data_IF_841224134947
#
_entry.id   IF_841224134947
#
_cell.length_a   1.000
_cell.length_b   1.000
_cell.length_c   1.000
_cell.angle_alpha   90.00
_cell.angle_beta   90.00
_cell.angle_gamma   90.00
#
_symmetry.space_group_name_H-M   'P 1'
#
loop_
_entity.id
_entity.type
_entity.pdbx_description
1 polymer ?
#
# COMPACT_ATOMS: atom_id res chain seq x y z
N UNK A 1 -16.31 24.86 0.54
CA UNK A 1 -15.42 24.33 -0.45
C UNK A 1 -14.56 22.99 -0.07
N UNK A 2 -15.27 21.83 -1.08
CA UNK A 2 -14.02 20.58 -0.22
C UNK A 2 -13.17 20.73 -1.46
N UNK A 3 -11.83 20.70 -0.85
CA UNK A 3 -10.91 20.16 -1.18
C UNK A 3 -10.54 19.25 -2.21
N UNK A 4 -11.23 18.54 -3.14
CA UNK A 4 -10.83 17.62 -4.15
C UNK A 4 -9.55 17.75 -4.91
N UNK A 5 -8.54 17.28 -3.44
CA UNK A 5 -6.96 17.01 -3.96
C UNK A 5 -7.47 15.80 -5.50
N UNK A 6 -7.34 16.24 -6.65
CA UNK A 6 -7.45 15.70 -7.80
C UNK A 6 -5.69 15.81 -8.01
N UNK A 7 -4.82 14.86 -7.30
CA UNK A 7 -3.46 14.54 -7.75
C UNK A 7 -3.26 14.39 -9.52
N UNK A 8 -2.38 15.33 -9.83
CA UNK A 8 -2.57 15.44 -11.56
C UNK A 8 -1.58 13.78 -11.45
N UNK A 9 -2.33 13.07 -12.41
CA UNK A 9 -1.64 11.77 -12.71
C UNK A 9 -0.68 11.39 -13.38
N UNK A 10 -0.09 12.69 -14.30
CA UNK A 10 1.38 12.91 -15.09
C UNK A 10 1.97 14.19 -14.10
N UNK A 11 2.09 14.37 -13.08
CA UNK A 11 3.25 15.51 -12.33
C UNK A 11 4.44 14.50 -11.81
N UNK A 12 5.56 14.91 -12.73
CA UNK A 12 6.41 14.34 -12.17
C UNK A 12 6.56 14.09 -10.69
N UNK A 13 6.95 13.36 -9.68
CA UNK A 13 6.56 13.73 -8.20
C UNK A 13 8.33 14.02 -8.23
N UNK A 14 8.73 14.45 -7.25
CA UNK A 14 10.07 14.77 -6.66
C UNK A 14 11.12 13.58 -6.31
N UNK A 15 12.39 14.03 -6.23
CA UNK A 15 13.45 12.99 -6.28
C UNK A 15 12.95 12.37 -4.82
N UNK A 16 13.36 10.89 -5.08
CA UNK A 16 13.31 9.96 -3.76
C UNK A 16 11.80 9.57 -3.46
N UNK A 17 10.75 10.30 -4.04
CA UNK A 17 9.54 10.49 -3.81
C UNK A 17 9.02 8.47 -3.76
N UNK A 18 8.41 7.96 -3.15
CA UNK A 18 8.37 7.00 -3.23
C UNK A 18 6.46 7.01 -3.22
N UNK A 19 5.82 6.19 -4.36
CA UNK A 19 4.43 6.28 -5.19
C UNK A 19 3.52 4.80 -5.59
N UNK A 20 2.65 4.81 -4.84
CA UNK A 20 1.69 3.64 -5.31
C UNK A 20 1.48 2.78 -6.92
N UNK A 21 1.99 2.56 -7.81
CA UNK A 21 1.49 2.53 -9.10
C UNK A 21 0.09 1.73 -8.55
N UNK A 22 -0.40 1.59 -10.00
CA UNK A 22 -1.52 0.69 -10.53
C UNK A 22 -1.36 -0.63 -10.05
N UNK A 23 -0.44 -1.38 -10.38
CA UNK A 23 0.04 -2.24 -10.29
C UNK A 23 0.44 -2.73 -8.16
N UNK A 24 0.95 -2.01 -7.46
CA UNK A 24 1.13 -1.62 -6.61
C UNK A 24 -0.03 -1.33 -5.48
N UNK A 25 -1.50 -0.59 -6.39
CA UNK A 25 -2.37 -0.41 -5.27
C UNK A 25 -3.40 -1.49 -5.67
N UNK A 26 -3.14 -2.83 -6.72
CA UNK A 26 -4.25 -4.18 -6.74
C UNK A 26 -3.46 -4.94 -6.41
N UNK A 27 -2.16 -4.84 -5.78
CA UNK A 27 -1.73 -5.66 -4.84
C UNK A 27 -1.67 -5.28 -3.51
N UNK A 28 -1.86 -4.30 -2.95
CA UNK A 28 -2.37 -3.70 -1.43
C UNK A 28 -3.63 -4.11 -1.57
N UNK A 29 -4.52 -3.57 -2.25
CA UNK A 29 -6.01 -4.21 -2.57
C UNK A 29 -6.61 -5.70 -2.02
N UNK A 30 -5.44 -6.49 -3.23
CA UNK A 30 -5.51 -7.91 -2.56
C UNK A 30 -5.11 -8.50 -1.65
N UNK A 31 -4.03 -7.95 -0.81
CA UNK A 31 -3.76 -8.21 0.37
C UNK A 31 -4.79 -8.14 1.91
N UNK A 32 -4.85 -6.97 1.34
CA UNK A 32 -6.03 -6.37 2.52
C UNK A 32 -7.29 -7.43 2.30
N UNK A 33 -7.90 -7.85 1.30
CA UNK A 33 -8.89 -8.84 1.00
C UNK A 33 -8.57 -10.10 1.87
N UNK A 34 -7.34 -10.70 1.40
CA UNK A 34 -6.65 -12.09 1.71
C UNK A 34 -6.68 -12.01 3.22
N UNK A 35 -5.95 -10.78 4.09
CA UNK A 35 -6.05 -10.17 5.29
C UNK A 35 -7.68 -10.12 6.02
N UNK A 36 -8.51 -10.34 5.51
CA UNK A 36 -9.47 -9.89 6.04
C UNK A 36 -10.39 -10.99 5.67
N UNK A 37 -10.34 -11.82 4.58
CA UNK A 37 -10.61 -13.47 4.87
C UNK A 37 -10.01 -14.37 5.78
N UNK A 38 -8.71 -13.89 6.08
CA UNK A 38 -8.22 -15.20 6.71
C UNK A 38 -8.42 -14.92 8.20
N UNK A 39 -8.92 -13.58 8.94
CA UNK A 39 -8.80 -13.06 10.22
C UNK A 39 -10.48 -13.53 10.46
N UNK A 40 -11.20 -13.51 9.29
CA UNK A 40 -12.54 -14.08 9.56
C UNK A 40 -13.08 -15.09 9.41
N UNK A 41 -12.32 -16.08 8.92
CA UNK A 41 -11.87 -17.60 9.47
C UNK A 41 -12.11 -17.91 10.93
N UNK A 42 -12.49 -18.75 11.62
CA UNK A 42 -12.76 -19.13 12.65
C UNK A 42 -12.85 -18.13 13.84
N UNK A 43 -13.04 -16.77 13.83
CA UNK A 43 -13.23 -15.95 14.48
C UNK A 43 -11.97 -15.15 15.37
N UNK A 44 -10.36 -15.22 14.28
CA UNK A 44 -9.77 -14.93 14.86
C UNK A 44 -9.06 -13.43 14.53
N UNK A 45 -10.08 -12.56 14.40
CA UNK A 45 -10.50 -11.00 14.55
C UNK A 45 -10.16 -11.01 16.23
N UNK A 46 -10.36 -11.74 17.02
CA UNK A 46 -10.93 -11.53 18.55
C UNK A 46 -9.51 -11.71 19.31
N UNK A 47 -8.57 -12.22 18.92
CA UNK A 47 -7.66 -12.52 19.35
C UNK A 47 -5.98 -11.44 18.86
N UNK A 48 -5.91 -10.55 19.64
CA UNK A 48 -5.11 -9.77 18.82
C UNK A 48 -3.62 -10.08 18.06
N UNK A 49 -3.25 -10.85 18.95
CA UNK A 49 -1.66 -11.93 18.53
C UNK A 49 -2.30 -12.64 16.73
N UNK A 50 -3.33 -13.13 16.91
CA UNK A 50 -4.06 -13.26 15.47
C UNK A 50 -3.98 -12.35 14.48
N UNK A 51 -4.30 -10.96 14.89
CA UNK A 51 -4.52 -10.27 14.25
C UNK A 51 -3.23 -9.53 13.59
N UNK A 52 -1.99 -9.53 14.22
CA UNK A 52 -1.03 -8.78 14.42
C UNK A 52 -0.07 -9.88 13.10
N UNK A 53 -0.24 -11.02 13.86
CA UNK A 53 -0.02 -12.10 13.13
C UNK A 53 -0.20 -12.17 11.59
N UNK A 54 -1.46 -11.81 11.08
CA UNK A 54 -1.95 -12.06 10.05
C UNK A 54 -1.64 -10.42 9.28
N UNK A 55 -1.31 -9.14 10.15
CA UNK A 55 -1.00 -8.04 9.62
C UNK A 55 -0.04 -8.34 8.88
N UNK A 56 1.37 -8.74 9.94
CA UNK A 56 2.74 -9.10 9.29
C UNK A 56 3.38 -10.36 8.01
N UNK A 57 1.74 -11.19 8.11
CA UNK A 57 1.68 -11.97 7.43
C UNK A 57 1.57 -11.35 5.86
N UNK A 58 0.36 -10.77 5.57
CA UNK A 58 0.00 -9.98 4.19
C UNK A 58 0.89 -8.36 4.61
N UNK A 59 1.78 -7.68 4.68
CA UNK A 59 3.07 -7.04 5.08
C UNK A 59 2.06 -6.02 4.88
N UNK A 60 1.09 -5.88 6.33
CA UNK A 60 0.08 -4.34 6.28
C UNK A 60 0.28 -3.26 7.70
N UNK A 61 1.78 -4.08 8.19
CA UNK A 61 2.18 -3.54 9.83
C UNK A 61 2.85 -2.38 8.79
N UNK A 62 3.01 -1.31 9.68
CA UNK A 62 3.60 0.17 9.29
C UNK A 62 5.30 -0.08 8.26
N UNK A 63 5.99 -0.91 9.24
CA UNK A 63 7.44 -0.84 8.54
C UNK A 63 7.27 -1.54 7.27
N UNK A 64 6.81 -2.76 6.67
CA UNK A 64 6.63 -3.06 5.74
C UNK A 64 5.55 -2.50 4.72
N UNK A 65 4.64 -2.25 5.09
CA UNK A 65 3.61 -1.85 3.67
C UNK A 65 3.88 -0.48 2.97
N UNK A 66 4.88 0.67 3.70
CA UNK A 66 5.52 1.23 2.56
C UNK A 66 6.36 1.09 1.88
N UNK A 67 7.39 -0.02 1.98
CA UNK A 67 8.67 -0.85 1.36
C UNK A 67 7.74 -1.96 0.28
N UNK A 68 6.64 -2.60 0.91
CA UNK A 68 6.16 -3.60 -0.30
C UNK A 68 5.36 -2.68 -1.15
N UNK A 69 4.20 -2.12 -0.83
CA UNK A 69 3.17 -1.31 -1.56
C UNK A 69 3.34 -0.33 -2.17
N UNK A 70 4.50 0.09 -2.05
CA UNK A 70 4.92 1.56 -2.78
C UNK A 70 6.43 0.71 -3.74
N UNK A 71 7.07 1.81 -4.35
CA UNK A 71 7.80 1.85 -4.93
C UNK A 71 8.66 3.66 -5.33
N UNK A 72 9.88 3.77 -5.38
CA UNK A 72 10.36 4.77 -5.82
C UNK A 72 10.23 5.33 -7.33
N UNK A 73 9.52 6.57 -7.31
CA UNK A 73 9.23 7.01 -8.45
C UNK A 73 10.33 6.94 -9.48
N UNK A 74 10.06 6.64 -10.97
CA UNK A 74 10.93 6.62 -12.11
C UNK A 74 11.10 8.09 -12.33
N UNK A 75 12.13 8.93 -12.46
CA UNK A 75 12.13 10.43 -13.09
C UNK A 75 12.69 10.13 -14.66
N UNK A 76 11.99 10.61 -15.92
CA UNK A 76 12.95 10.49 -17.31
C UNK A 76 14.39 11.55 -16.80
N UNK A 77 15.58 11.38 -17.20
CA UNK A 77 16.65 11.99 -17.71
C UNK A 77 16.43 13.43 -17.76
N UNK A 78 16.78 14.92 -17.34
CA UNK A 78 16.28 16.02 -18.22
C UNK A 78 17.22 15.77 -19.91
N UNK A 79 16.76 16.10 -21.04
CA UNK A 79 17.22 16.14 -21.92
C UNK A 79 18.05 17.61 -22.04
N UNK A 80 19.28 16.78 -22.13
CA UNK A 80 20.41 17.30 -22.79
C UNK A 80 20.44 17.92 -23.72
#
# INVERSE_FOLDING_TARGET
MHQTHVVEGTGTPPQNTRVITAGKLKALKAAIRQFTRAIASDGQYRNPADVERHLGYHKLIASTLIDTYTQTAYQEPPRS
#
